data_IF_623568656033
#
_entry.id   IF_623568656033
#
_cell.length_a   1.000
_cell.length_b   1.000
_cell.length_c   1.000
_cell.angle_alpha   90.00
_cell.angle_beta   90.00
_cell.angle_gamma   90.00
#
_symmetry.space_group_name_H-M   'P 1'
#
loop_
_entity.id
_entity.type
_entity.pdbx_description
1 polymer ?
#
# COMPACT_ATOMS: atom_id res chain seq x y z
N UNK A 1 -14.14 -11.79 18.58
CA UNK A 1 -13.30 -11.86 16.98
C UNK A 1 -13.76 -10.69 15.61
N UNK A 2 -13.07 -10.97 14.76
CA UNK A 2 -13.32 -9.62 13.91
C UNK A 2 -13.82 -10.48 12.42
N UNK A 3 -14.65 -10.16 11.44
CA UNK A 3 -15.08 -10.51 10.66
C UNK A 3 -14.72 -9.32 9.83
N UNK A 4 -14.37 -9.71 8.57
CA UNK A 4 -14.09 -8.04 7.72
C UNK A 4 -14.53 -9.05 6.52
N UNK A 5 -15.83 -8.44 5.92
CA UNK A 5 -16.41 -8.67 4.68
C UNK A 5 -16.19 -7.82 3.50
N UNK A 6 -15.26 -8.39 2.69
CA UNK A 6 -15.18 -7.94 1.34
C UNK A 6 -16.04 -7.80 0.52
N UNK A 7 -16.56 -6.51 -0.42
CA UNK A 7 -17.71 -6.10 -1.24
C UNK A 7 -17.53 -6.03 -2.03
N UNK A 8 -18.25 -7.11 -2.95
CA UNK A 8 -18.32 -7.38 -5.03
C UNK A 8 -19.58 -7.52 -5.06
N UNK A 9 -19.84 -7.03 -6.18
CA UNK A 9 -21.32 -7.24 -7.13
C UNK A 9 -22.09 -8.53 -6.58
N UNK A 10 -21.17 -9.73 -6.83
CA UNK A 10 -21.76 -10.80 -6.74
C UNK A 10 -22.11 -11.40 -5.04
N UNK A 11 -21.90 -10.32 -4.07
CA UNK A 11 -21.92 -11.08 -2.60
C UNK A 11 -22.47 -9.24 -1.86
N UNK A 12 -22.58 -8.30 -2.79
CA UNK A 12 -23.42 -7.27 -1.83
C UNK A 12 -24.57 -7.21 -1.48
N UNK A 13 -25.47 -7.97 -1.63
CA UNK A 13 -26.88 -8.72 -1.28
C UNK A 13 -26.66 -9.46 -0.31
N UNK A 14 -25.49 -9.74 0.34
CA UNK A 14 -25.50 -10.67 1.46
C UNK A 14 -24.83 -9.13 2.73
N UNK A 15 -24.77 -8.35 2.31
CA UNK A 15 -24.31 -7.55 3.35
C UNK A 15 -25.03 -7.60 4.85
N UNK A 16 -26.19 -7.51 4.82
CA UNK A 16 -27.13 -7.27 5.63
C UNK A 16 -27.22 -8.43 6.23
N UNK A 17 -27.12 -9.87 5.92
CA UNK A 17 -27.32 -10.97 6.49
C UNK A 17 -26.21 -11.70 7.21
N UNK A 18 -24.53 -11.29 6.33
CA UNK A 18 -23.53 -11.35 7.36
C UNK A 18 -23.47 -10.59 8.60
N UNK A 19 -23.40 -8.94 8.17
CA UNK A 19 -23.76 -8.14 9.37
C UNK A 19 -24.22 -9.40 10.91
N UNK A 20 -25.79 -9.63 9.99
CA UNK A 20 -26.30 -10.13 11.56
C UNK A 20 -25.71 -11.47 12.15
N UNK A 21 -25.36 -12.26 11.09
CA UNK A 21 -24.19 -13.60 11.50
C UNK A 21 -22.93 -13.40 12.51
N UNK A 22 -22.34 -11.89 11.83
CA UNK A 22 -21.74 -11.65 13.06
C UNK A 22 -22.06 -11.01 14.10
N UNK A 23 -23.03 -10.27 14.35
CA UNK A 23 -23.45 -10.06 15.81
C UNK A 23 -24.37 -11.27 16.36
N UNK A 24 -24.84 -12.21 15.64
CA UNK A 24 -25.06 -13.66 16.56
C UNK A 24 -24.50 -14.32 16.98
N UNK A 25 -22.95 -14.29 16.59
CA UNK A 25 -21.66 -15.21 16.76
C UNK A 25 -20.59 -14.20 17.80
N UNK A 26 -21.23 -12.93 18.20
CA UNK A 26 -20.23 -11.93 19.03
C UNK A 26 -19.23 -11.41 18.01
N UNK A 27 -19.58 -11.05 17.09
CA UNK A 27 -18.51 -11.25 15.95
C UNK A 27 -18.02 -9.50 15.90
N UNK A 28 -17.36 -8.26 15.84
CA UNK A 28 -17.33 -7.18 15.61
C UNK A 28 -17.42 -7.35 13.57
N UNK A 29 -17.93 -6.67 12.87
CA UNK A 29 -17.97 -6.49 11.59
C UNK A 29 -17.75 -5.70 10.72
N UNK A 30 -17.04 -5.52 9.84
CA UNK A 30 -16.23 -4.88 9.23
C UNK A 30 -16.51 -4.93 7.51
N UNK A 31 -16.76 -3.83 7.25
CA UNK A 31 -17.30 -3.71 5.63
C UNK A 31 -15.99 -3.18 4.77
N UNK A 32 -15.85 -3.70 4.47
CA UNK A 32 -14.48 -3.70 3.77
C UNK A 32 -14.78 -3.24 2.09
N UNK A 33 -14.34 -1.97 1.55
CA UNK A 33 -14.39 -1.57 0.35
C UNK A 33 -13.32 -1.84 -0.38
N UNK A 34 -12.72 -2.55 -1.62
CA UNK A 34 -11.91 -2.44 -2.34
C UNK A 34 -11.51 -1.52 -3.07
N UNK A 35 -10.43 -0.79 -3.14
CA UNK A 35 -9.72 0.59 -4.19
C UNK A 35 -8.79 -0.04 -5.52
N UNK A 36 -9.33 -1.78 -5.17
CA UNK A 36 -8.60 -2.53 -6.88
C UNK A 36 -9.06 -2.01 -8.33
N UNK A 37 -10.07 -1.87 -8.44
CA UNK A 37 -11.13 -0.87 -9.38
C UNK A 37 -10.11 -0.07 -10.05
N UNK A 38 -9.56 0.89 -9.05
CA UNK A 38 -8.37 1.97 -9.98
C UNK A 38 -7.26 0.80 -10.55
N UNK A 39 -7.23 1.34 -12.21
CA UNK A 39 -6.32 1.24 -13.02
C UNK A 39 -4.99 2.45 -13.22
N UNK A 40 -3.90 1.77 -12.95
CA UNK A 40 -2.48 2.77 -13.11
C UNK A 40 -2.40 3.87 -13.98
N UNK A 41 -1.90 4.90 -13.24
CA UNK A 41 -1.30 6.09 -13.64
C UNK A 41 -0.45 6.00 -15.22
N UNK A 42 -0.66 6.07 -16.01
CA UNK A 42 -0.15 6.31 -16.92
C UNK A 42 -1.05 7.85 -17.83
N UNK A 43 0.00 8.72 -17.95
CA UNK A 43 -0.54 9.81 -18.14
C UNK A 43 -1.75 10.53 -17.35
N UNK A 44 -2.68 11.83 -17.54
CA UNK A 44 -3.28 12.10 -16.63
C UNK A 44 -4.67 11.25 -16.63
N UNK A 45 -4.92 10.31 -17.48
CA UNK A 45 -6.25 9.64 -16.84
C UNK A 45 -5.91 8.08 -16.35
N UNK A 46 -7.37 8.48 -15.02
CA UNK A 46 -7.26 7.35 -14.36
C UNK A 46 -8.22 5.96 -15.57
N UNK A 47 -7.59 5.14 -15.67
CA UNK A 47 -8.48 3.67 -15.90
C UNK A 47 -9.04 2.77 -15.05
N UNK A 48 -10.46 2.99 -15.13
CA UNK A 48 -11.36 2.41 -14.10
C UNK A 48 -11.34 1.11 -14.54
N UNK A 49 -10.89 -0.13 -14.07
CA UNK A 49 -10.89 -1.75 -13.93
C UNK A 49 -12.29 -2.04 -13.74
N UNK A 50 -12.88 -3.02 -14.85
CA UNK A 50 -14.08 -3.08 -14.49
C UNK A 50 -13.92 -4.69 -14.14
N UNK A 51 -13.43 -5.51 -14.31
CA UNK A 51 -13.03 -6.88 -13.80
C UNK A 51 -11.43 -6.71 -13.28
N UNK A 52 -11.67 -7.86 -12.32
CA UNK A 52 -10.55 -8.68 -12.02
C UNK A 52 -9.62 -9.79 -12.86
N UNK A 53 -8.64 -10.35 -12.82
CA UNK A 53 -7.66 -11.43 -13.73
C UNK A 53 -8.78 -12.15 -13.69
N UNK A 54 -9.64 -12.87 -14.68
CA UNK A 54 -10.17 -14.11 -14.57
C UNK A 54 -11.93 -13.43 -14.85
N UNK A 55 -12.24 -12.41 -15.27
CA UNK A 55 -13.48 -11.80 -15.61
C UNK A 55 -14.88 -12.16 -14.87
N UNK A 56 -14.44 -12.80 -13.62
CA UNK A 56 -15.36 -13.75 -12.58
C UNK A 56 -15.30 -12.36 -11.24
N UNK A 57 -14.78 -11.61 -10.81
CA UNK A 57 -15.41 -10.82 -10.18
C UNK A 57 -14.83 -8.94 -10.55
N UNK A 58 -16.69 -7.97 -10.30
CA UNK A 58 -16.68 -6.73 -10.52
C UNK A 58 -16.72 -6.10 -9.10
N UNK A 59 -16.60 -5.26 -9.85
CA UNK A 59 -17.01 -3.85 -8.30
C UNK A 59 -18.32 -4.16 -8.06
N UNK A 60 -18.66 -3.56 -6.95
CA UNK A 60 -19.71 -3.22 -6.76
C UNK A 60 -20.56 -2.31 -7.24
N UNK A 61 -22.00 -2.89 -7.71
CA UNK A 61 -23.04 -2.19 -8.91
C UNK A 61 -23.28 -0.91 -7.81
N UNK A 62 -23.59 -1.02 -6.09
CA UNK A 62 -23.93 -0.55 -5.39
C UNK A 62 -22.96 1.08 -5.60
N UNK A 63 -23.65 2.29 -5.38
CA UNK A 63 -22.33 3.25 -5.06
C UNK A 63 -22.09 3.36 -3.63
N UNK A 64 -22.97 2.67 -2.50
CA UNK A 64 -22.76 3.01 -1.21
C UNK A 64 -21.82 1.81 -0.81
N UNK A 65 -21.51 0.56 -1.59
CA UNK A 65 -20.49 0.10 -1.43
C UNK A 65 -18.68 0.17 -2.37
N UNK A 66 -18.92 1.06 -3.32
CA UNK A 66 -17.59 1.83 -4.10
C UNK A 66 -16.99 2.58 -3.22
N UNK A 67 -15.79 1.97 -3.44
CA UNK A 67 -14.47 3.06 -2.85
C UNK A 67 -14.39 4.45 -3.67
N UNK A 68 -14.52 4.84 -2.63
CA UNK A 68 -14.70 6.47 -2.68
C UNK A 68 -12.86 7.18 -3.22
N UNK A 69 -12.05 6.51 -3.17
CA UNK A 69 -11.07 6.87 -3.30
C UNK A 69 -10.34 7.45 -4.58
N UNK A 70 -11.50 6.41 -5.66
CA UNK A 70 -11.25 6.80 -7.10
C UNK A 70 -11.66 8.79 -7.09
N UNK A 71 -12.54 8.51 -6.84
CA UNK A 71 -13.23 10.37 -6.80
C UNK A 71 -12.39 10.82 -6.00
N UNK A 72 -11.53 10.60 -4.91
CA UNK A 72 -10.76 11.57 -3.88
C UNK A 72 -9.64 12.15 -5.19
N UNK A 73 -9.31 10.90 -5.81
CA UNK A 73 -8.12 10.94 -6.94
C UNK A 73 -8.39 11.75 -8.00
N UNK A 74 -9.53 11.55 -8.74
CA UNK A 74 -9.69 12.95 -10.15
C UNK A 74 -9.36 14.11 -9.27
N UNK A 75 -10.50 13.99 -8.35
CA UNK A 75 -10.10 15.87 -7.54
C UNK A 75 -8.82 15.71 -8.01
N UNK A 76 -7.93 14.97 -6.98
CA UNK A 76 -6.75 15.77 -6.97
C UNK A 76 -6.06 16.14 -8.46
N UNK A 77 -6.05 15.18 -9.34
CA UNK A 77 -5.36 15.21 -10.54
C UNK A 77 -6.45 16.71 -11.23
N UNK A 78 -7.83 16.99 -10.79
CA UNK A 78 -8.41 18.41 -11.68
C UNK A 78 -7.49 19.46 -10.29
N UNK A 79 -6.99 19.39 -9.28
CA UNK A 79 -6.75 20.35 -8.53
C UNK A 79 -5.27 20.79 -9.28
N UNK A 80 -4.21 19.65 -9.31
CA UNK A 80 -2.76 20.00 -9.86
C UNK A 80 -2.34 19.08 -11.28
N UNK A 81 -3.53 19.19 -12.06
CA UNK A 81 -3.11 19.14 -13.35
C UNK A 81 -2.89 17.09 -13.87
N UNK A 82 -1.85 17.15 -12.99
CA UNK A 82 -1.27 15.70 -13.24
C UNK A 82 -0.27 15.36 -11.76
N UNK A 83 -0.38 13.88 -11.95
CA UNK A 83 0.06 13.21 -10.74
C UNK A 83 1.09 13.30 -9.95
N UNK A 84 2.14 13.57 -11.21
CA UNK A 84 3.69 13.78 -10.58
C UNK A 84 3.38 15.70 -9.90
N UNK A 85 2.72 16.44 -10.36
CA UNK A 85 2.90 17.81 -9.82
C UNK A 85 1.95 17.57 -8.21
N UNK A 86 0.76 16.61 -8.26
CA UNK A 86 0.02 16.59 -6.77
C UNK A 86 1.24 16.09 -6.12
N UNK A 87 2.13 15.17 -6.45
CA UNK A 87 3.34 13.97 -5.80
C UNK A 87 4.57 15.60 -4.87
N UNK A 88 4.75 16.22 -6.20
CA UNK A 88 5.64 17.09 -5.81
C UNK A 88 5.01 18.85 -4.77
N UNK A 89 3.66 18.51 -4.50
CA UNK A 89 2.59 19.74 -3.94
C UNK A 89 3.17 18.95 -2.48
N UNK A 90 2.87 17.85 -2.19
CA UNK A 90 2.68 16.99 -1.26
C UNK A 90 3.94 16.61 -0.08
N UNK A 91 3.67 17.20 1.16
CA UNK A 91 4.61 16.67 1.81
C UNK A 91 4.73 14.79 2.02
N UNK A 92 5.77 14.43 2.85
CA UNK A 92 5.76 13.28 2.60
C UNK A 92 5.77 12.88 4.21
N UNK A 93 4.80 12.40 4.63
CA UNK A 93 4.25 12.26 5.81
C UNK A 93 4.21 10.75 6.35
N UNK A 94 5.93 9.96 6.81
CA UNK A 94 6.40 8.58 6.83
C UNK A 94 5.19 8.20 7.91
N UNK A 95 4.38 7.23 7.86
CA UNK A 95 3.62 6.47 8.81
C UNK A 95 3.97 5.72 9.62
N UNK A 96 5.55 4.80 9.44
CA UNK A 96 6.05 3.97 10.40
C UNK A 96 6.82 4.78 11.21
N UNK A 97 7.83 6.09 10.58
CA UNK A 97 8.38 6.49 11.04
C UNK A 97 7.46 7.49 12.25
N UNK A 98 6.29 7.87 12.23
CA UNK A 98 5.11 8.65 13.39
C UNK A 98 4.70 7.13 14.35
N UNK A 99 4.78 5.91 13.85
CA UNK A 99 4.27 5.12 14.97
C UNK A 99 5.45 4.56 15.16
N UNK A 100 6.54 4.92 14.58
CA UNK A 100 8.12 4.60 15.69
C UNK A 100 7.80 2.63 15.16
N UNK A 101 7.20 2.27 13.90
CA UNK A 101 7.13 0.99 13.43
C UNK A 101 8.19 0.66 12.43
N UNK A 102 8.80 -0.35 12.43
CA UNK A 102 9.82 -1.33 11.46
C UNK A 102 9.45 -2.24 11.18
N UNK A 103 9.62 -3.34 9.99
CA UNK A 103 9.23 -4.25 9.09
C UNK A 103 10.46 -5.56 9.06
N UNK A 104 10.31 -6.79 9.83
CA UNK A 104 11.46 -7.49 9.61
C UNK A 104 10.82 -8.52 8.89
N UNK A 105 11.35 -9.13 7.98
CA UNK A 105 11.29 -10.29 7.45
C UNK A 105 11.75 -11.78 7.74
N UNK A 106 11.23 -12.49 7.18
CA UNK A 106 11.31 -13.92 7.89
C UNK A 106 12.84 -14.53 7.75
N UNK A 107 13.54 -13.63 6.72
CA UNK A 107 15.23 -13.99 6.62
C UNK A 107 16.07 -12.63 7.35
N UNK A 108 15.54 -12.04 8.66
CA UNK A 108 16.05 -11.29 9.37
C UNK A 108 16.56 -9.82 8.81
N UNK A 109 15.85 -9.42 7.54
CA UNK A 109 16.02 -8.51 6.61
C UNK A 109 15.10 -6.81 7.34
N UNK A 110 15.63 -6.12 7.75
CA UNK A 110 14.67 -4.71 8.74
C UNK A 110 15.28 -3.83 7.64
N UNK A 111 13.81 -3.59 7.60
CA UNK A 111 13.25 -2.33 6.68
C UNK A 111 12.05 -1.00 6.94
N UNK A 112 11.78 -0.06 6.97
CA UNK A 112 11.39 1.46 7.29
C UNK A 112 9.83 0.35 7.46
N UNK A 113 9.40 -0.26 6.41
CA UNK A 113 8.08 -0.78 6.64
C UNK A 113 7.74 -1.89 5.12
N UNK A 114 6.74 -2.67 5.47
CA UNK A 114 6.37 -3.66 4.58
C UNK A 114 6.27 -3.17 3.11
N UNK A 115 6.16 -2.31 2.81
CA UNK A 115 6.16 -1.62 1.58
C UNK A 115 7.47 -1.54 1.20
N UNK A 116 8.42 -0.95 1.67
CA UNK A 116 9.94 -1.26 0.86
C UNK A 116 10.59 -2.59 1.09
N UNK A 117 10.13 -3.55 1.80
CA UNK A 117 10.31 -4.53 2.13
C UNK A 117 9.81 -5.06 0.79
N UNK A 118 8.51 -5.10 0.35
CA UNK A 118 8.21 -5.58 -0.99
C UNK A 118 8.26 -5.30 -2.20
N UNK A 119 9.21 -3.85 -2.19
CA UNK A 119 10.26 -3.81 -3.30
C UNK A 119 11.34 -4.42 -3.29
N UNK A 120 12.18 -4.57 -2.48
CA UNK A 120 13.24 -5.49 -2.06
C UNK A 120 12.89 -6.89 -2.79
N UNK A 121 12.14 -7.33 -2.70
CA UNK A 121 11.23 -9.24 -3.06
C UNK A 121 10.80 -8.70 -4.37
N UNK A 122 10.32 -7.79 -4.71
CA UNK A 122 9.74 -8.23 -6.46
C UNK A 122 10.55 -7.52 -7.31
N UNK A 123 12.01 -7.88 -7.36
CA UNK A 123 12.92 -7.54 -8.02
C UNK A 123 13.93 -8.89 -7.52
N UNK A 124 13.66 -10.37 -7.51
CA UNK A 124 14.36 -11.27 -7.82
C UNK A 124 14.70 -11.20 -9.25
N UNK A 125 13.96 -11.11 -10.09
CA UNK A 125 14.13 -11.31 -11.50
C UNK A 125 14.98 -9.44 -12.20
N UNK A 126 15.41 -8.80 -11.50
CA UNK A 126 15.83 -7.19 -11.51
C UNK A 126 16.86 -7.04 -11.09
N UNK A 127 17.15 -7.85 -9.81
CA UNK A 127 18.41 -7.01 -8.90
C UNK A 127 19.14 -5.94 -9.84
N UNK A 128 18.87 -4.60 -9.18
CA UNK A 128 19.64 -3.60 -9.69
C UNK A 128 18.96 -2.62 -10.45
N UNK A 129 18.07 -2.62 -10.70
CA UNK A 129 16.70 -1.84 -11.84
C UNK A 129 16.20 -1.08 -10.52
N UNK A 130 15.93 -1.35 -9.11
CA UNK A 130 15.02 -0.49 -8.34
C UNK A 130 16.30 -0.06 -7.55
N UNK A 131 15.47 1.64 -7.00
CA UNK A 131 15.97 2.40 -6.43
C UNK A 131 16.15 1.51 -5.15
N UNK A 132 15.57 0.86 -4.63
CA UNK A 132 15.70 0.89 -3.17
C UNK A 132 17.10 -0.19 -3.08
N UNK A 133 17.86 -0.97 -3.86
CA UNK A 133 18.83 -1.31 -4.12
C UNK A 133 20.05 -0.87 -3.97
N UNK A 134 19.90 0.44 -4.24
CA UNK A 134 20.72 1.62 -4.85
C UNK A 134 20.97 1.92 -3.01
N UNK A 135 20.20 1.47 -2.03
CA UNK A 135 20.03 2.41 -0.53
C UNK A 135 21.05 1.33 0.17
N UNK A 136 21.29 0.16 -0.59
CA UNK A 136 21.68 -1.01 0.28
C UNK A 136 23.14 -1.42 -0.14
N UNK A 137 24.33 -0.73 0.34
CA UNK A 137 25.98 -1.33 0.13
C UNK A 137 25.83 -2.80 0.16
N UNK A 138 25.72 -3.22 1.16
CA UNK A 138 25.07 -5.00 1.74
C UNK A 138 24.47 -5.30 2.18
N UNK A 139 23.41 -6.25 1.94
CA UNK A 139 22.46 -6.91 2.63
C UNK A 139 22.68 -7.04 3.95
N UNK A 140 24.05 -7.49 4.27
CA UNK A 140 24.05 -7.99 5.97
C UNK A 140 24.05 -6.42 6.89
N UNK A 141 24.00 -5.38 6.19
CA UNK A 141 23.50 -4.01 6.85
C UNK A 141 22.32 -4.35 7.58
N UNK A 142 21.63 -4.60 7.02
CA UNK A 142 20.59 -4.44 7.19
C UNK A 142 19.78 -5.80 7.61
N UNK A 143 20.81 -6.94 8.01
CA UNK A 143 20.21 -8.02 8.34
C UNK A 143 20.22 -8.18 10.18
N UNK A 144 19.41 -8.27 10.85
CA UNK A 144 18.81 -8.40 12.56
C UNK A 144 19.96 -9.92 12.93
N UNK A 145 20.08 -10.47 11.81
CA UNK A 145 20.97 -11.74 12.44
C UNK A 145 22.83 -11.69 12.31
N UNK A 146 23.15 -10.12 11.71
CA UNK A 146 23.91 -9.69 11.54
C UNK A 146 24.60 -8.75 12.27
N UNK A 147 23.41 -7.84 12.52
CA UNK A 147 23.26 -7.32 13.45
C UNK A 147 22.82 -6.45 14.66
N UNK A 148 22.86 -5.71 15.66
CA UNK A 148 21.89 -4.94 16.35
C UNK A 148 21.01 -4.39 15.48
N UNK A 149 19.49 -4.03 15.93
CA UNK A 149 18.43 -3.76 15.30
C UNK A 149 18.53 -2.25 15.14
N UNK A 150 19.18 -1.63 16.52
CA UNK A 150 19.28 -0.04 16.82
C UNK A 150 20.44 0.32 15.89
N UNK A 151 21.40 -0.55 15.24
CA UNK A 151 22.55 -0.18 14.36
C UNK A 151 21.59 -0.36 12.99
N UNK A 152 20.91 -0.95 12.45
CA UNK A 152 20.21 -1.21 11.43
C UNK A 152 19.27 0.10 11.48
N UNK A 153 18.45 0.60 12.27
CA UNK A 153 17.72 1.50 12.27
C UNK A 153 18.25 3.07 12.05
N UNK A 154 19.76 3.12 12.68
CA UNK A 154 20.88 4.52 12.67
C UNK A 154 21.82 4.08 11.55
N UNK A 155 21.76 3.18 10.58
CA UNK A 155 22.24 3.03 9.36
C UNK A 155 21.85 3.41 8.41
N UNK A 156 22.58 3.51 7.22
CA UNK A 156 22.52 4.32 6.03
C UNK A 156 21.10 4.25 4.87
N UNK A 157 20.82 2.62 5.18
CA UNK A 157 19.37 2.60 4.04
C UNK A 157 18.63 3.44 5.27
N UNK A 158 17.87 3.54 6.33
CA UNK A 158 17.64 4.96 6.98
C UNK A 158 17.28 6.03 6.27
N UNK A 159 18.74 6.24 6.56
CA UNK A 159 19.21 8.00 6.23
C UNK A 159 18.93 8.19 4.69
N UNK A 160 19.51 7.54 3.95
CA UNK A 160 18.73 7.72 2.89
C UNK A 160 17.80 7.83 2.40
N UNK A 161 17.12 6.90 2.57
CA UNK A 161 15.24 6.96 2.76
C UNK A 161 14.80 8.28 2.83
N UNK A 162 15.72 8.69 4.14
CA UNK A 162 14.74 10.14 4.79
C UNK A 162 15.03 10.86 3.73
N UNK A 163 16.73 11.49 3.73
CA UNK A 163 17.56 12.27 2.59
C UNK A 163 16.28 12.32 1.32
N UNK A 164 16.04 11.36 0.51
CA UNK A 164 15.68 11.36 -0.55
C UNK A 164 14.16 12.03 -0.53
N UNK A 165 13.38 12.06 0.80
CA UNK A 165 12.41 13.03 0.82
C UNK A 165 12.35 14.37 0.64
N UNK A 166 13.41 14.91 0.76
CA UNK A 166 13.77 15.99 0.60
C UNK A 166 14.26 16.76 -0.93
N UNK A 167 14.67 15.40 -1.56
CA UNK A 167 15.07 15.81 -3.30
C UNK A 167 13.83 16.18 -4.29
N UNK A 168 13.25 17.16 -4.27
CA UNK A 168 12.30 17.34 -5.08
C UNK A 168 13.01 17.03 -7.02
N UNK A 169 11.90 16.26 -7.23
CA UNK A 169 12.35 15.70 -9.04
C UNK A 169 11.91 17.08 -10.14
#
# INVERSE_FOLDING_TARGET
GLWVFLIFEHNEHQVDEAEQMAKLFGLEFVKKKTGRWVQSYKGNKIKKKETSKGNEIKPPSSKEYQNKSVNDYEKLIDKHGDFNSYLDATDIVCKSLKTKEIYISAEGLVTPCCWTAGKLYKTYEQIGQNQMWSYIDDIKNINALEKPIRDIIEGNLFKRIEESWNIKS
#
